data_IF_676514794320
#
_entry.id   IF_676514794320
#
_cell.length_a   1.000
_cell.length_b   1.000
_cell.length_c   1.000
_cell.angle_alpha   90.00
_cell.angle_beta   90.00
_cell.angle_gamma   90.00
#
_symmetry.space_group_name_H-M   'P 1'
#
loop_
_entity.id
_entity.type
_entity.pdbx_description
1 polymer ?
#
# COMPACT_ATOMS: atom_id res chain seq x y z
N UNK A 1 -6.04 -10.60 -22.89
CA UNK A 1 -4.60 -10.74 -23.26
C UNK A 1 -4.10 -9.87 -21.94
N UNK A 2 -3.07 -10.36 -21.64
CA UNK A 2 -1.93 -9.73 -20.50
C UNK A 2 -1.58 -8.56 -20.93
N UNK A 3 -1.26 -7.53 -20.10
CA UNK A 3 -0.16 -6.69 -20.08
C UNK A 3 1.16 -6.82 -20.48
N UNK A 4 2.36 -6.25 -20.99
CA UNK A 4 3.19 -6.43 -20.88
C UNK A 4 4.14 -6.43 -19.42
N UNK A 5 3.19 -6.45 -18.55
CA UNK A 5 3.65 -6.45 -17.05
C UNK A 5 2.93 -7.08 -16.12
N UNK A 6 1.77 -8.15 -16.75
CA UNK A 6 1.05 -8.74 -16.43
C UNK A 6 0.58 -9.82 -16.64
N UNK A 7 0.93 -11.05 -16.55
CA UNK A 7 0.16 -12.35 -17.86
C UNK A 7 -0.97 -12.85 -17.19
N UNK A 8 -2.04 -12.38 -16.08
CA UNK A 8 -3.11 -12.33 -15.61
C UNK A 8 -4.21 -12.48 -16.67
N UNK A 9 -5.27 -13.07 -16.84
CA UNK A 9 -6.98 -13.04 -17.92
C UNK A 9 -7.10 -11.88 -16.66
N UNK A 10 -8.19 -11.45 -17.61
CA UNK A 10 -9.44 -11.01 -16.83
C UNK A 10 -10.41 -11.78 -15.68
N UNK A 11 -10.56 -11.54 -15.19
CA UNK A 11 -11.39 -12.01 -13.80
C UNK A 11 -10.15 -13.18 -13.19
N UNK A 12 -8.88 -12.95 -13.18
CA UNK A 12 -8.30 -13.87 -12.37
C UNK A 12 -7.60 -13.31 -11.33
N UNK A 13 -8.25 -11.52 -10.83
CA UNK A 13 -7.79 -11.00 -9.93
C UNK A 13 -9.01 -10.66 -9.14
N UNK A 14 -9.26 -11.31 -8.00
CA UNK A 14 -10.41 -10.03 -6.76
C UNK A 14 -10.24 -8.82 -7.23
N UNK A 15 -11.63 -8.46 -6.75
CA UNK A 15 -12.15 -6.72 -6.69
C UNK A 15 -11.36 -6.55 -5.67
N UNK A 16 -10.86 -7.04 -4.48
CA UNK A 16 -9.81 -6.05 -3.65
C UNK A 16 -8.30 -6.84 -3.49
N UNK A 17 -7.12 -6.41 -4.00
CA UNK A 17 -6.17 -6.57 -4.15
C UNK A 17 -5.00 -5.63 -2.88
N UNK A 18 -4.19 -6.58 -2.61
CA UNK A 18 -3.25 -5.80 -1.31
C UNK A 18 -2.00 -5.80 -1.72
N UNK A 19 -1.37 -4.76 -1.74
CA UNK A 19 -0.38 -4.66 -2.97
C UNK A 19 0.94 -4.27 -1.55
N UNK A 20 2.37 -5.20 -1.13
CA UNK A 20 3.12 -4.87 -1.15
C UNK A 20 4.36 -4.41 -2.13
N UNK A 21 5.39 -3.58 -1.81
CA UNK A 21 6.22 -3.65 -2.65
C UNK A 21 7.16 -4.52 -2.88
N UNK A 22 7.30 -5.59 -1.91
CA UNK A 22 8.24 -6.36 -1.86
C UNK A 22 7.20 -7.29 -2.20
N UNK A 23 7.75 -8.57 -3.69
CA UNK A 23 7.54 -10.09 -3.94
C UNK A 23 7.77 -10.70 -3.10
N UNK A 24 8.54 -11.27 -2.39
CA UNK A 24 8.89 -12.06 -1.30
C UNK A 24 7.33 -11.75 -0.44
N UNK A 25 6.96 -10.69 0.05
CA UNK A 25 5.62 -10.06 1.30
C UNK A 25 4.67 -10.38 0.19
N UNK A 26 4.60 -10.38 -1.37
CA UNK A 26 3.27 -10.96 -1.44
C UNK A 26 3.02 -12.56 -1.53
N UNK A 27 3.98 -12.96 -1.67
CA UNK A 27 4.18 -14.73 -1.48
C UNK A 27 3.99 -15.37 -0.17
N UNK A 28 4.18 -14.48 0.72
CA UNK A 28 4.35 -14.72 2.57
C UNK A 28 3.26 -14.61 2.44
N UNK A 29 1.90 -13.16 2.26
CA UNK A 29 0.37 -12.64 2.52
C UNK A 29 -0.54 -13.62 2.17
N UNK A 30 -0.13 -14.22 0.54
CA UNK A 30 -0.82 -15.43 -0.27
C UNK A 30 -0.65 -16.60 0.46
N UNK A 31 -0.02 -17.31 0.94
CA UNK A 31 0.27 -18.38 1.33
C UNK A 31 0.36 -18.89 2.72
N UNK A 32 0.64 -17.29 3.49
CA UNK A 32 -0.05 -17.70 5.33
C UNK A 32 -1.86 -17.31 5.32
N UNK A 33 -2.26 -16.68 4.83
CA UNK A 33 -3.59 -16.30 4.84
C UNK A 33 -4.31 -16.78 3.77
N UNK A 34 -4.53 -17.21 2.72
CA UNK A 34 -5.34 -17.36 1.56
C UNK A 34 -5.39 -19.14 1.47
N UNK A 35 -6.38 -19.83 1.33
CA UNK A 35 -6.50 -20.84 0.92
C UNK A 35 -7.22 -20.78 -0.44
N UNK A 36 -7.25 -22.05 -1.31
CA UNK A 36 -7.27 -22.48 -3.10
C UNK A 36 -6.70 -21.41 -3.89
N UNK A 37 -5.47 -21.27 -3.15
CA UNK A 37 -4.11 -20.33 -3.75
C UNK A 37 -4.24 -20.34 -5.33
N UNK A 38 -3.94 -19.22 -5.90
CA UNK A 38 -3.51 -19.52 -7.78
C UNK A 38 -2.87 -18.76 -7.79
N UNK A 39 -1.40 -18.84 -8.63
CA UNK A 39 -0.37 -17.84 -8.55
C UNK A 39 -0.71 -17.04 -10.47
N UNK A 40 -1.50 -15.70 -10.71
CA UNK A 40 -1.95 -15.78 -11.41
C UNK A 40 -1.25 -14.54 -12.63
N UNK A 41 -0.10 -14.02 -11.98
CA UNK A 41 1.05 -13.45 -12.23
C UNK A 41 2.60 -13.64 -12.00
N UNK A 42 3.34 -13.49 -13.06
CA UNK A 42 4.94 -13.72 -12.01
C UNK A 42 5.71 -13.19 -13.60
N UNK A 43 5.18 -12.37 -14.25
CA UNK A 43 5.88 -11.51 -15.36
C UNK A 43 7.39 -10.22 -14.03
N UNK A 44 8.22 -10.63 -14.75
CA UNK A 44 9.89 -9.95 -14.47
C UNK A 44 9.46 -10.42 -12.39
N UNK A 45 9.25 -11.51 -12.29
CA UNK A 45 9.40 -11.72 -10.98
C UNK A 45 8.18 -10.93 -10.03
N UNK A 46 7.20 -9.96 -10.62
CA UNK A 46 6.19 -9.60 -9.81
C UNK A 46 4.94 -10.49 -9.54
N UNK A 47 5.29 -11.23 -8.74
CA UNK A 47 4.29 -12.21 -7.91
C UNK A 47 2.74 -11.72 -7.79
N UNK A 48 1.56 -12.42 -8.23
CA UNK A 48 0.31 -12.01 -7.58
C UNK A 48 -0.43 -13.27 -7.90
N UNK A 49 -0.72 -13.23 -6.64
CA UNK A 49 -1.88 -14.80 -5.83
C UNK A 49 -3.21 -13.99 -6.29
N UNK A 50 -3.93 -14.86 -6.47
CA UNK A 50 -5.51 -14.79 -6.19
C UNK A 50 -5.89 -16.46 -5.16
N UNK A 51 -6.93 -15.62 -4.47
CA UNK A 51 -7.37 -16.95 -3.24
C UNK A 51 -8.05 -17.05 -2.01
N UNK A 52 -9.01 -17.36 -1.36
CA UNK A 52 -9.86 -17.08 -0.46
C UNK A 52 -9.46 -16.09 1.08
N UNK A 53 -9.83 -15.59 1.54
CA UNK A 53 -10.00 -15.36 2.96
C UNK A 53 -10.81 -15.15 3.98
N UNK A 54 -11.43 -16.19 4.93
CA UNK A 54 -12.53 -16.16 5.31
C UNK A 54 -13.91 -16.21 4.25
N UNK A 55 -13.58 -16.97 3.31
CA UNK A 55 -14.70 -17.57 2.01
C UNK A 55 -14.89 -16.60 1.04
N UNK A 56 -14.04 -15.05 1.00
CA UNK A 56 -14.06 -13.81 0.49
C UNK A 56 -13.14 -14.42 -0.92
N UNK A 57 -13.61 -13.60 -2.11
CA UNK A 57 -11.54 -13.79 -3.04
C UNK A 57 -10.82 -12.34 -2.74
N UNK A 58 -9.66 -12.60 -2.33
CA UNK A 58 -8.90 -11.85 -2.41
C UNK A 58 -7.71 -12.09 -3.41
N UNK A 59 -7.02 -10.74 -3.67
CA UNK A 59 -5.67 -10.93 -4.75
C UNK A 59 -4.65 -10.24 -3.92
N UNK A 60 -3.36 -11.16 -3.96
CA UNK A 60 -2.81 -10.10 -3.93
C UNK A 60 -1.20 -10.28 -4.59
N UNK A 61 -0.62 -8.77 -4.75
CA UNK A 61 0.38 -8.70 -5.83
C UNK A 61 1.51 -7.74 -5.41
N UNK A 62 2.23 -7.79 -5.66
CA UNK A 62 3.56 -6.88 -5.51
C UNK A 62 3.46 -6.00 -6.41
N UNK A 63 3.60 -4.58 -5.75
CA UNK A 63 4.04 -3.34 -6.36
C UNK A 63 5.46 -3.00 -7.26
N UNK A 64 6.57 -3.31 -6.79
CA UNK A 64 7.88 -3.23 -6.99
C UNK A 64 8.32 -2.10 -5.94
N UNK A 65 8.88 -0.92 -5.55
CA UNK A 65 9.61 -0.05 -5.15
C UNK A 65 9.24 1.28 -5.85
N UNK A 66 8.81 2.14 -5.52
CA UNK A 66 8.50 3.62 -5.63
C UNK A 66 7.25 3.74 -6.82
N UNK A 67 6.82 5.68 -6.76
CA UNK A 67 6.18 5.79 -7.64
C UNK A 67 5.63 5.38 -9.08
N UNK A 68 6.59 5.40 -9.87
CA UNK A 68 6.60 4.84 -11.43
C UNK A 68 6.13 3.43 -11.50
N UNK A 69 7.02 2.41 -10.41
CA UNK A 69 6.87 0.51 -10.42
C UNK A 69 5.17 0.83 -9.97
N UNK A 70 4.75 1.11 -8.45
CA UNK A 70 3.31 0.76 -8.62
C UNK A 70 2.17 1.94 -9.29
N UNK A 71 2.77 2.93 -9.87
CA UNK A 71 1.79 3.43 -11.70
C UNK A 71 1.55 2.40 -11.98
N UNK A 72 2.91 1.82 -12.71
CA UNK A 72 2.26 0.88 -13.38
C UNK A 72 1.38 -0.38 -13.77
N UNK A 73 1.83 -0.99 -11.86
CA UNK A 73 1.22 -1.94 -11.81
C UNK A 73 -0.36 -1.55 -11.25
N UNK A 74 -0.53 -0.76 -10.33
CA UNK A 74 -1.95 -0.09 -10.35
C UNK A 74 -2.68 -0.13 -10.92
N UNK A 75 -2.41 1.13 -12.33
CA UNK A 75 -3.16 1.62 -13.64
C UNK A 75 -3.48 0.07 -14.19
N UNK A 76 -2.72 -1.07 -14.22
CA UNK A 76 -3.44 -1.40 -14.87
C UNK A 76 -4.10 -2.83 -14.33
N UNK A 77 -3.97 -2.52 -12.95
CA UNK A 77 -4.83 -3.62 -12.21
C UNK A 77 -6.39 -2.97 -12.14
N UNK A 78 -6.70 -1.42 -12.45
CA UNK A 78 -7.47 -0.84 -12.18
C UNK A 78 -8.19 -0.80 -13.82
N UNK A 79 -7.73 -0.59 -14.79
CA UNK A 79 -8.00 -0.47 -16.01
C UNK A 79 -8.10 -2.00 -17.18
N UNK A 80 -7.45 -3.12 -16.68
CA UNK A 80 -7.68 -3.95 -17.57
C UNK A 80 -8.41 -5.61 -16.72
N UNK A 81 -7.78 -5.33 -15.37
CA UNK A 81 -8.17 -6.65 -14.42
C UNK A 81 -9.79 -6.06 -13.89
N UNK A 82 -10.38 -5.62 -13.91
CA UNK A 82 -11.67 -5.34 -13.10
C UNK A 82 -11.50 -5.17 -11.15
N UNK A 83 -10.17 -4.48 -11.20
CA UNK A 83 -9.94 -4.27 -9.76
C UNK A 83 -10.20 -2.69 -9.23
N UNK A 84 -11.27 -2.93 -7.85
CA UNK A 84 -11.66 -2.06 -7.62
C UNK A 84 -11.35 -1.15 -6.36
N UNK A 85 -10.48 -1.95 -5.69
CA UNK A 85 -10.30 -1.80 -4.67
C UNK A 85 -8.61 -2.26 -4.36
N UNK A 86 -7.35 -1.27 -3.86
CA UNK A 86 -6.58 -1.28 -3.90
C UNK A 86 -5.66 -0.90 -2.65
N UNK A 87 -5.19 -1.58 -1.74
CA UNK A 87 -4.79 -1.75 -0.44
C UNK A 87 -3.16 -1.67 -0.48
N UNK A 88 -2.36 -0.56 -0.48
CA UNK A 88 -1.28 -0.89 -0.12
C UNK A 88 -0.81 -1.55 1.22
N UNK A 89 -0.14 -2.44 1.48
CA UNK A 89 0.54 -3.33 2.73
C UNK A 89 2.21 -2.94 2.74
N UNK A 90 2.19 -1.48 3.26
CA UNK A 90 4.07 -1.42 2.91
C UNK A 90 4.98 -0.94 3.97
N UNK A 91 5.95 -0.92 4.34
CA UNK A 91 6.59 -0.41 5.10
C UNK A 91 7.00 1.14 5.01
N UNK A 92 7.29 1.98 6.09
CA UNK A 92 7.13 3.07 6.52
C UNK A 92 8.34 3.97 7.80
N UNK A 93 8.85 4.60 7.85
CA UNK A 93 10.01 5.09 8.21
C UNK A 93 9.05 6.62 9.13
N UNK A 94 9.41 6.37 10.73
CA UNK A 94 8.59 7.30 10.99
C UNK A 94 9.33 8.58 11.72
N UNK A 95 7.98 9.87 11.10
CA UNK A 95 8.65 10.83 11.65
C UNK A 95 7.92 11.45 12.17
N UNK A 96 7.51 10.77 13.40
CA UNK A 96 7.39 11.28 14.62
C UNK A 96 7.47 10.35 15.92
N UNK A 97 8.44 10.60 16.94
CA UNK A 97 9.02 10.03 17.81
C UNK A 97 8.51 8.78 18.77
N UNK A 98 6.89 9.19 18.77
CA UNK A 98 6.28 8.93 19.30
C UNK A 98 5.19 7.45 18.53
N UNK A 99 5.92 7.15 17.55
CA UNK A 99 5.62 6.05 16.55
C UNK A 99 6.71 4.40 16.90
N UNK A 100 6.11 3.66 17.52
CA UNK A 100 6.92 2.56 17.93
C UNK A 100 7.48 2.08 16.68
N UNK A 101 8.85 1.08 16.58
CA UNK A 101 8.77 -0.05 15.51
C UNK A 101 7.67 -1.00 15.65
N UNK A 102 7.27 -1.31 14.29
CA UNK A 102 6.22 -2.26 14.55
C UNK A 102 4.54 -1.93 14.49
N UNK A 103 4.91 -0.31 14.82
CA UNK A 103 3.72 0.33 14.75
C UNK A 103 2.60 0.32 13.35
N UNK A 104 1.16 0.82 12.93
CA UNK A 104 0.47 0.30 12.12
C UNK A 104 0.27 1.79 11.36
N UNK A 105 0.28 2.31 10.72
CA UNK A 105 -0.07 3.96 10.17
C UNK A 105 -1.28 3.59 9.27
N UNK A 106 -2.08 4.60 9.04
CA UNK A 106 -2.81 4.67 7.84
C UNK A 106 -2.86 6.26 7.46
N UNK A 107 -2.50 6.03 5.56
CA UNK A 107 -2.38 7.35 4.99
C UNK A 107 -3.70 7.91 4.93
N UNK A 108 -4.23 8.65 5.38
CA UNK A 108 -5.30 9.88 4.46
C UNK A 108 -4.97 10.06 3.49
N UNK A 109 -4.08 10.74 3.50
CA UNK A 109 -3.02 11.83 2.71
C UNK A 109 -1.98 11.40 2.46
N UNK A 110 -1.37 11.44 1.03
CA UNK A 110 0.16 11.53 0.59
C UNK A 110 0.35 12.62 -0.21
N UNK A 111 1.39 13.37 0.58
CA UNK A 111 2.39 14.48 -0.32
C UNK A 111 3.47 13.92 -0.75
N UNK A 112 4.15 14.62 -1.66
CA UNK A 112 4.90 13.94 -2.84
C UNK A 112 6.05 14.68 -2.84
N UNK A 113 7.22 14.56 -3.23
CA UNK A 113 8.23 15.25 -3.86
C UNK A 113 8.92 14.87 -5.51
N UNK A 114 7.71 14.27 -6.11
CA UNK A 114 7.36 13.53 -7.33
C UNK A 114 6.84 14.74 -8.62
N UNK A 115 7.58 14.23 -9.84
CA UNK A 115 6.83 14.81 -10.89
C UNK A 115 5.47 14.14 -11.47
N UNK A 116 5.17 12.65 -10.73
CA UNK A 116 4.34 11.81 -11.04
C UNK A 116 3.02 12.35 -11.42
N UNK A 117 2.24 13.48 -10.84
CA UNK A 117 0.99 14.08 -10.74
C UNK A 117 0.85 14.91 -11.89
N UNK A 118 2.34 15.41 -12.62
CA UNK A 118 2.20 16.25 -13.88
C UNK A 118 1.39 15.63 -14.99
N UNK A 119 1.93 14.42 -15.02
CA UNK A 119 1.29 13.95 -16.55
C UNK A 119 -0.34 13.79 -16.42
N UNK A 120 -1.08 14.08 -15.44
CA UNK A 120 -2.48 14.33 -15.57
C UNK A 120 -2.87 16.38 -15.77
N UNK A 121 -1.83 17.11 -16.08
CA UNK A 121 -2.07 18.20 -16.61
C UNK A 121 -3.11 19.09 -16.16
N UNK A 122 -3.29 18.78 -14.48
CA UNK A 122 -4.58 19.64 -14.11
C UNK A 122 -4.11 21.08 -14.01
N UNK A 123 -3.23 21.94 -14.46
CA UNK A 123 -3.26 22.83 -13.71
C UNK A 123 -3.22 23.69 -12.67
N UNK A 124 -3.28 22.83 -11.65
CA UNK A 124 -3.26 23.20 -10.38
C UNK A 124 -2.46 22.15 -9.24
N UNK A 125 -2.76 21.91 -7.67
CA UNK A 125 -2.12 21.17 -6.69
C UNK A 125 -3.59 20.38 -6.93
N UNK A 126 -3.01 18.86 -6.90
CA UNK A 126 -3.87 17.30 -6.63
C UNK A 126 -4.04 17.07 -4.90
N UNK A 127 -4.58 16.91 -4.09
CA UNK A 127 -4.26 16.10 -3.09
C UNK A 127 -4.29 15.11 -3.47
N UNK A 128 -3.50 13.93 -3.48
CA UNK A 128 -3.49 12.60 -3.02
C UNK A 128 -4.43 11.95 -1.74
N UNK A 129 -5.59 11.75 -1.28
CA UNK A 129 -6.24 11.45 -0.44
C UNK A 129 -6.62 9.63 -0.32
N UNK A 130 -6.86 9.30 0.49
CA UNK A 130 -7.44 7.64 0.61
C UNK A 130 -8.95 7.43 0.23
N UNK A 131 -9.44 6.77 -0.37
CA UNK A 131 -11.08 6.43 0.21
C UNK A 131 -11.56 6.70 0.91
N UNK A 132 -12.79 7.10 1.69
CA UNK A 132 -13.03 7.29 2.81
C UNK A 132 -13.74 5.82 3.51
N UNK A 133 -14.28 5.04 2.22
CA UNK A 133 -14.89 3.71 3.26
C UNK A 133 -13.29 2.96 3.57
N UNK A 134 -12.65 2.60 2.69
CA UNK A 134 -11.56 2.07 2.87
C UNK A 134 -10.93 1.92 4.15
N UNK A 135 -10.78 3.65 3.88
CA UNK A 135 -10.12 4.28 5.33
C UNK A 135 -11.03 3.57 7.09
N UNK A 136 -12.19 4.16 6.37
CA UNK A 136 -13.03 3.45 7.94
C UNK A 136 -13.54 2.16 7.98
N UNK A 137 -13.06 1.40 7.31
CA UNK A 137 -13.43 0.06 7.04
C UNK A 137 -11.78 -0.38 8.30
N UNK A 138 -10.78 0.05 7.25
CA UNK A 138 -9.48 0.07 8.04
C UNK A 138 -9.39 0.38 9.63
N UNK A 139 -9.63 1.40 10.16
CA UNK A 139 -10.04 1.86 11.72
C UNK A 139 -10.50 1.23 12.15
N UNK A 140 -11.66 0.79 11.93
CA UNK A 140 -12.58 0.15 12.45
C UNK A 140 -11.97 -1.37 12.71
N UNK A 141 -11.78 -2.24 11.97
CA UNK A 141 -10.73 -3.83 11.34
C UNK A 141 -9.56 -3.20 12.52
N UNK A 142 -8.64 -2.36 12.56
CA UNK A 142 -7.50 -2.14 13.90
C UNK A 142 -7.96 -2.05 14.90
N UNK A 143 -9.32 -1.46 15.55
CA UNK A 143 -10.14 -1.57 16.96
C UNK A 143 -10.72 -3.34 17.15
N UNK A 144 -11.33 -3.60 15.97
CA UNK A 144 -11.92 -5.24 16.70
C UNK A 144 -10.84 -5.85 16.51
N UNK A 145 -9.56 -5.85 15.94
CA UNK A 145 -7.99 -6.83 16.21
C UNK A 145 -7.27 -5.84 17.93
N UNK A 146 -7.47 -5.20 18.18
CA UNK A 146 -7.20 -4.68 19.32
C UNK A 146 -5.49 -3.99 18.80
N UNK A 147 -5.67 -3.22 17.66
CA UNK A 147 -4.29 -2.50 17.19
C UNK A 147 -4.63 -0.81 17.42
N UNK A 148 -3.80 -0.64 17.67
CA UNK A 148 -3.29 0.90 17.62
C UNK A 148 -3.61 1.08 16.50
N UNK A 149 -3.57 2.23 15.37
CA UNK A 149 -3.77 2.66 14.47
C UNK A 149 -3.84 3.71 13.84
N UNK A 150 -3.08 4.79 14.29
CA UNK A 150 -2.69 6.72 14.08
C UNK A 150 -3.42 6.26 12.24
N UNK A 151 -4.09 7.49 12.25
CA UNK A 151 -4.31 7.48 11.03
C UNK A 151 -3.44 9.72 10.69
N UNK A 152 -3.34 9.89 9.14
CA UNK A 152 -3.00 11.26 8.95
C UNK A 152 -2.07 10.94 7.61
N UNK A 153 -1.55 12.04 7.48
CA UNK A 153 -0.53 12.43 5.96
C UNK A 153 0.52 11.34 6.10
N UNK A 154 1.00 10.70 4.99
CA UNK A 154 2.04 9.96 4.24
C UNK A 154 3.19 11.16 3.48
N UNK A 155 4.42 11.02 3.26
CA UNK A 155 5.31 11.45 2.54
C UNK A 155 5.65 10.60 2.02
N UNK A 156 5.44 10.36 0.12
CA UNK A 156 5.80 9.59 -0.72
C UNK A 156 7.04 10.04 -1.14
N UNK A 157 8.53 10.06 -1.29
CA UNK A 157 9.39 10.37 -2.05
C UNK A 157 10.44 9.55 -2.70
N UNK A 158 10.79 10.18 -4.19
CA UNK A 158 11.07 9.45 -5.19
C UNK A 158 12.54 9.10 -4.73
N UNK A 159 13.09 9.16 -3.79
CA UNK A 159 14.32 9.13 -3.35
C UNK A 159 14.59 8.39 -1.84
N UNK A 160 15.40 7.21 -1.35
CA UNK A 160 14.92 6.43 -0.07
C UNK A 160 16.39 7.07 0.45
N UNK A 161 17.35 7.54 -0.13
CA UNK A 161 18.35 8.23 0.74
C UNK A 161 18.19 9.68 0.57
N UNK A 162 17.84 10.45 1.61
CA UNK A 162 17.56 12.19 1.80
C UNK A 162 18.76 13.18 2.10
N UNK A 163 19.81 13.17 0.63
CA UNK A 163 20.58 14.12 0.92
C UNK A 163 20.20 15.26 0.97
N UNK A 164 19.36 15.93 0.83
CA UNK A 164 18.31 17.20 0.95
C UNK A 164 17.89 17.39 2.57
N UNK A 165 17.84 16.40 2.98
CA UNK A 165 16.65 16.95 4.16
C UNK A 165 15.62 17.01 4.52
N UNK A 166 14.74 16.39 3.45
CA UNK A 166 13.25 16.76 2.99
C UNK A 166 12.42 16.14 3.87
N UNK A 167 12.91 15.30 4.88
CA UNK A 167 12.05 14.50 5.57
C UNK A 167 11.35 15.01 6.50
N UNK A 168 12.59 15.81 6.97
CA UNK A 168 12.41 16.81 8.48
C UNK A 168 11.87 17.91 8.27
N UNK A 169 11.75 18.27 6.77
CA UNK A 169 10.60 19.05 6.47
C UNK A 169 9.29 19.17 6.18
N UNK A 170 9.01 18.25 6.10
CA UNK A 170 7.46 17.20 6.00
C UNK A 170 7.16 17.33 7.56
N UNK A 171 8.41 16.67 8.04
CA UNK A 171 8.07 16.10 9.81
C UNK A 171 7.37 17.71 10.56
N UNK A 172 8.23 18.77 9.88
CA UNK A 172 7.43 20.09 10.80
C UNK A 172 5.87 20.25 9.99
N UNK A 173 5.54 19.48 9.30
CA UNK A 173 3.66 19.85 9.01
C UNK A 173 3.26 18.58 9.60
N UNK A 174 3.76 18.19 10.58
CA UNK A 174 2.75 17.27 10.87
C UNK A 174 2.51 15.31 10.27
N UNK A 175 3.51 15.22 9.15
CA UNK A 175 3.60 14.31 8.47
C UNK A 175 4.01 13.00 9.29
N UNK A 176 3.33 11.74 9.48
CA UNK A 176 3.99 11.05 10.14
C UNK A 176 5.05 10.10 9.75
N UNK A 177 4.64 9.67 8.15
CA UNK A 177 5.67 8.75 8.65
C UNK A 177 6.19 8.62 6.75
N UNK A 178 7.26 8.79 6.22
CA UNK A 178 7.60 8.36 4.65
C UNK A 178 7.61 7.14 4.45
N UNK A 179 7.24 6.94 2.69
CA UNK A 179 7.47 5.59 1.99
C UNK A 179 7.71 6.49 0.26
N UNK A 180 7.16 5.42 -0.71
CA UNK A 180 7.79 5.60 -1.58
C UNK A 180 6.34 5.38 -2.68
N UNK A 181 5.07 5.26 -2.66
CA UNK A 181 4.28 5.12 -3.70
C UNK A 181 2.63 5.16 -3.28
N UNK A 182 2.64 5.54 -2.01
CA UNK A 182 0.91 6.17 -1.74
C UNK A 182 0.49 7.21 -2.79
N UNK A 183 1.24 8.11 -2.77
CA UNK A 183 0.75 9.12 -3.34
C UNK A 183 0.13 9.12 -4.55
N UNK A 184 1.20 8.14 -5.47
CA UNK A 184 1.18 7.52 -7.68
C UNK A 184 -0.57 6.35 -6.86
N UNK A 185 -0.87 6.08 -6.00
CA UNK A 185 -1.36 5.09 -5.73
C UNK A 185 -3.06 5.98 -5.81
N UNK A 186 -3.03 6.58 -5.01
CA UNK A 186 -4.09 7.68 -4.81
C UNK A 186 -4.49 8.21 -6.12
N UNK A 187 -3.47 8.79 -6.56
CA UNK A 187 -3.51 9.81 -8.05
C UNK A 187 -4.13 8.70 -9.28
N UNK A 188 -3.89 7.28 -8.95
CA UNK A 188 -4.19 6.29 -10.31
C UNK A 188 -5.84 5.72 -9.77
N UNK A 189 -5.95 5.88 -8.67
CA UNK A 189 -7.01 5.34 -8.24
C UNK A 189 -8.50 6.72 -8.40
N UNK A 190 -7.98 7.66 -7.96
CA UNK A 190 -8.63 9.09 -8.76
C UNK A 190 -8.69 9.09 -9.69
N UNK A 191 -7.99 9.33 -10.47
CA UNK A 191 -8.00 9.03 -12.31
C UNK A 191 -8.78 7.86 -12.94
N UNK A 192 -8.68 6.96 -12.14
CA UNK A 192 -9.54 5.65 -12.89
C UNK A 192 -11.21 5.00 -12.45
N UNK A 193 -11.48 6.63 -10.73
CA UNK A 193 -12.73 6.66 -10.50
C UNK A 193 -12.84 5.35 -9.66
N UNK A 194 -11.68 4.87 -8.84
CA UNK A 194 -11.61 3.26 -8.40
C UNK A 194 -10.31 4.11 -6.66
N UNK A 195 -10.41 2.94 -6.13
CA UNK A 195 -10.56 3.06 -4.53
C UNK A 195 -9.48 2.73 -3.77
N UNK A 196 -8.55 3.05 -3.19
CA UNK A 196 -7.24 2.85 -2.53
C UNK A 196 -6.71 3.38 -1.09
N UNK A 197 -6.10 2.59 -0.38
CA UNK A 197 -5.44 3.14 0.80
C UNK A 197 -4.04 2.57 1.09
N UNK A 198 -3.62 3.39 2.06
CA UNK A 198 -2.31 2.97 2.15
C UNK A 198 -2.06 2.89 3.61
N UNK A 199 -1.81 1.10 4.40
CA UNK A 199 -1.36 1.12 5.66
C UNK A 199 0.15 0.56 5.86
N UNK A 200 0.98 1.36 6.64
CA UNK A 200 1.95 1.14 6.64
C UNK A 200 2.19 0.58 8.07
N UNK A 201 3.17 -0.42 8.44
CA UNK A 201 4.43 -0.72 8.97
C UNK A 201 5.46 0.02 9.33
N UNK A 202 5.81 0.92 10.75
CA UNK A 202 7.07 1.52 10.69
C UNK A 202 8.19 0.30 10.93
N UNK A 203 8.82 0.33 9.90
CA UNK A 203 10.36 -0.50 9.88
C UNK A 203 11.73 0.71 10.60
N UNK A 204 11.29 1.91 10.25
CA UNK A 204 12.13 2.58 11.10
C UNK A 204 11.68 3.73 11.48
N UNK A 205 12.54 4.48 12.65
CA UNK A 205 11.91 5.73 12.93
C UNK A 205 13.38 6.75 13.45
N UNK A 206 13.07 8.06 12.00
CA UNK A 206 14.48 8.58 11.45
C UNK A 206 14.21 9.80 12.56
N UNK A 207 13.51 10.02 13.69
CA UNK A 207 13.44 11.04 14.86
C UNK A 207 14.59 10.22 15.74
N UNK A 208 14.03 9.09 16.23
CA UNK A 208 15.43 8.01 17.32
C UNK A 208 16.27 7.78 16.67
N UNK A 209 16.26 7.50 15.04
CA UNK A 209 17.45 6.55 15.01
C UNK A 209 17.26 4.94 14.95
N UNK A 210 16.08 4.00 15.48
CA UNK A 210 15.89 2.80 15.58
C UNK A 210 15.37 2.52 14.47
N UNK A 211 16.05 1.12 14.08
CA UNK A 211 15.40 0.46 13.22
C UNK A 211 15.39 -1.42 13.17
N UNK A 212 14.01 -1.60 12.68
CA UNK A 212 13.69 -3.08 12.69
C UNK A 212 15.33 -3.73 11.94
N UNK A 213 15.83 -5.15 11.94
CA UNK A 213 16.56 -5.95 11.19
C UNK A 213 15.56 -6.82 10.29
N UNK A 214 16.20 -6.73 9.30
CA UNK A 214 16.06 -7.58 8.18
C UNK A 214 14.72 -8.81 8.33
N UNK A 215 15.51 -9.40 9.04
CA UNK A 215 14.64 -10.57 9.85
C UNK A 215 13.11 -10.17 10.39
N UNK A 216 13.54 -9.13 12.04
CA UNK A 216 12.17 -8.89 12.13
C UNK A 216 11.21 -7.86 11.34
N UNK A 217 11.50 -7.09 10.38
CA UNK A 217 10.58 -6.80 9.62
C UNK A 217 9.90 -7.66 8.33
N UNK A 218 9.90 -9.28 8.16
CA UNK A 218 9.06 -10.26 7.88
C UNK A 218 8.70 -10.55 9.04
N UNK A 219 8.50 -10.46 9.93
CA UNK A 219 7.72 -11.00 10.80
C UNK A 219 6.48 -9.93 11.83
N UNK A 220 6.79 -8.79 12.01
CA UNK A 220 6.69 -7.86 12.92
C UNK A 220 5.02 -7.34 11.58
N UNK A 221 5.08 -7.32 10.58
CA UNK A 221 3.63 -6.44 9.70
C UNK A 221 2.84 -7.18 9.86
N UNK A 222 2.39 -8.35 10.48
CA UNK A 222 1.29 -9.26 10.83
C UNK A 222 0.22 -8.97 11.05
N UNK A 223 0.15 -7.72 11.34
CA UNK A 223 -1.11 -6.63 12.55
C UNK A 223 -1.57 -5.59 10.74
N UNK A 224 -0.99 -4.98 9.59
CA UNK A 224 -1.27 -4.79 9.07
C UNK A 224 -1.48 -5.12 8.05
N UNK A 225 -1.00 -6.91 7.98
CA UNK A 225 -1.62 -7.24 7.13
C UNK A 225 -3.14 -7.95 7.35
N UNK A 226 -3.15 -8.42 8.43
CA UNK A 226 -4.36 -8.58 9.10
C UNK A 226 -5.79 -7.64 8.89
N UNK A 227 -5.36 -6.45 9.37
CA UNK A 227 -5.91 -5.09 9.34
C UNK A 227 -7.02 -5.14 7.41
N UNK A 228 -5.44 -4.99 6.27
CA UNK A 228 -6.07 -4.89 5.14
C UNK A 228 -7.02 -6.01 4.73
N UNK A 229 -6.52 -7.70 5.17
CA UNK A 229 -7.66 -8.32 4.89
C UNK A 229 -8.98 -8.30 5.24
N UNK A 230 -9.29 -8.11 6.44
CA UNK A 230 -10.39 -7.71 7.31
C UNK A 230 -11.19 -6.36 6.61
N UNK A 231 -10.41 -5.33 6.10
CA UNK A 231 -10.55 -4.75 5.11
C UNK A 231 -11.65 -5.36 4.27
N UNK A 232 -10.65 -6.72 3.07
CA UNK A 232 -10.95 -6.53 1.90
C UNK A 232 -12.61 -7.51 1.85
N UNK A 233 -12.77 -8.25 3.19
CA UNK A 233 -13.67 -8.90 4.07
C UNK A 233 -15.10 -8.42 4.11
N UNK A 234 -14.54 -6.19 4.66
CA UNK A 234 -15.82 -5.61 4.74
C UNK A 234 -16.31 -5.01 3.10
N UNK A 235 -15.37 -4.89 2.23
CA UNK A 235 -15.28 -4.37 1.30
C UNK A 235 -16.33 -5.20 -0.10
N UNK A 236 -16.57 -6.60 0.39
CA UNK A 236 -17.39 -7.66 -0.69
C UNK A 236 -18.77 -7.50 -0.92
N UNK A 237 -19.32 -6.81 -0.32
CA UNK A 237 -20.50 -7.06 -0.51
C UNK A 237 -20.88 -5.37 -1.68
#
# INVERSE_FOLDING_TARGET
MGTPHNEAKKGDFAKTVLMPGDPLRSKFIAETFLTDLNLVNNVRGVQGYTGLYKGVPVSVMASGMGMPSIGIYSYELYTQYDVENIIRVGSAGALRADLELGSVVAGQGACANSAYLEQYELGGTFAPIADFDLLMAAVESAKELGVKMPVGNLYSSDTFYDAAGRNMRFQKMGVMAVEMEAAALYCNAAYTGKRALAICSISDNLVTGEELSPADRQNTFTNMMKIALEVAVKMAD
#
